data_IF_414186649552
#
_entry.id   IF_414186649552
#
_cell.length_a   1.000
_cell.length_b   1.000
_cell.length_c   1.000
_cell.angle_alpha   90.00
_cell.angle_beta   90.00
_cell.angle_gamma   90.00
#
_symmetry.space_group_name_H-M   'P 1'
#
loop_
_entity.id
_entity.type
_entity.pdbx_description
1 polymer ?
#
# COMPACT_ATOMS: atom_id res chain seq x y z
N UNK A 1 -6.17 12.36 -7.55
CA UNK A 1 -6.50 11.90 -6.55
C UNK A 1 -4.95 11.58 -5.37
N UNK A 2 -4.96 10.15 -5.35
CA UNK A 2 -3.70 9.62 -4.84
C UNK A 2 -2.30 10.39 -4.83
N UNK A 3 -2.14 10.78 -5.86
CA UNK A 3 -0.65 11.51 -6.24
C UNK A 3 -1.08 12.76 -5.39
N UNK A 4 -1.94 13.25 -5.28
CA UNK A 4 -2.02 14.91 -4.36
C UNK A 4 -2.10 14.08 -2.60
N UNK A 5 -2.39 13.08 -2.68
CA UNK A 5 -2.09 13.13 -1.54
C UNK A 5 -0.51 12.58 -1.05
N UNK A 6 -0.66 11.59 -1.57
CA UNK A 6 1.21 11.41 -1.56
C UNK A 6 1.88 12.30 -1.29
N UNK A 7 1.66 13.28 -2.28
CA UNK A 7 2.36 14.56 -2.23
C UNK A 7 2.70 15.11 -0.73
N UNK A 8 1.19 15.27 -0.06
CA UNK A 8 0.74 16.46 0.95
C UNK A 8 0.98 15.41 2.39
N UNK A 9 1.48 14.02 2.41
CA UNK A 9 1.56 13.47 3.49
C UNK A 9 3.14 12.66 3.29
N UNK A 10 3.35 12.17 2.24
CA UNK A 10 4.67 11.46 2.11
C UNK A 10 5.51 12.37 1.03
N UNK A 11 5.94 13.70 1.26
CA UNK A 11 6.35 14.40 -0.13
C UNK A 11 7.63 14.03 -0.81
N UNK A 12 8.66 13.68 0.30
CA UNK A 12 9.77 12.71 -0.16
C UNK A 12 9.89 11.64 -0.72
N UNK A 13 8.99 10.67 -0.79
CA UNK A 13 8.64 9.35 -1.20
C UNK A 13 7.96 9.58 -2.62
N UNK A 14 7.00 10.50 -2.32
CA UNK A 14 6.38 11.07 -4.22
C UNK A 14 7.35 11.30 -4.94
N UNK A 15 8.19 11.85 -4.87
CA UNK A 15 9.33 13.00 -5.88
C UNK A 15 10.25 11.31 -6.10
N UNK A 16 10.50 10.57 -4.66
CA UNK A 16 11.07 9.46 -5.36
C UNK A 16 10.34 8.18 -6.15
N UNK A 17 9.16 8.17 -5.90
CA UNK A 17 8.38 7.32 -6.63
C UNK A 17 7.88 7.69 -7.72
N UNK A 18 7.81 9.12 -8.01
CA UNK A 18 7.91 9.62 -9.65
C UNK A 18 9.30 9.57 -10.64
N UNK A 19 10.29 9.86 -9.96
CA UNK A 19 11.75 9.74 -10.65
C UNK A 19 11.68 8.26 -10.85
N UNK A 20 11.67 7.25 -9.84
CA UNK A 20 11.52 5.77 -10.76
C UNK A 20 10.49 5.54 -11.87
N UNK A 21 9.55 6.34 -12.04
CA UNK A 21 8.60 6.24 -12.69
C UNK A 21 7.28 4.96 -12.39
N UNK A 22 7.35 4.56 -10.88
CA UNK A 22 6.49 3.75 -10.52
C UNK A 22 5.08 3.85 -10.25
N UNK A 23 4.85 5.35 -9.33
CA UNK A 23 3.45 5.45 -8.50
C UNK A 23 2.49 5.06 -9.32
N UNK A 24 2.45 5.29 -11.09
CA UNK A 24 1.16 5.20 -11.68
C UNK A 24 0.86 3.55 -11.97
N UNK A 25 2.20 2.46 -12.00
CA UNK A 25 1.67 1.79 -12.20
C UNK A 25 1.32 0.82 -10.80
N UNK A 26 1.90 1.12 -9.25
CA UNK A 26 1.63 0.39 -8.40
C UNK A 26 0.16 0.97 -8.33
N UNK A 27 -0.11 2.39 -8.35
CA UNK A 27 -1.85 2.90 -7.84
C UNK A 27 -2.65 2.12 -8.87
N UNK A 28 -2.49 2.22 -9.72
CA UNK A 28 -3.61 1.25 -11.08
C UNK A 28 -3.79 0.04 -10.59
N UNK A 29 -2.69 -0.57 -10.35
CA UNK A 29 -2.73 -1.85 -9.69
C UNK A 29 -3.68 -1.80 -8.84
N UNK A 30 -3.34 -1.00 -7.52
CA UNK A 30 -3.86 -1.28 -6.51
C UNK A 30 -5.49 -0.72 -6.34
N UNK A 31 -5.65 0.37 -7.13
CA UNK A 31 -7.06 0.42 -6.57
C UNK A 31 -7.81 -0.05 -7.53
N UNK A 32 -7.22 -1.00 -9.23
CA UNK A 32 -8.53 -1.44 -10.25
C UNK A 32 -9.12 -2.44 -9.26
N UNK A 33 -7.83 -3.52 -8.46
CA UNK A 33 -7.98 -4.82 -8.22
C UNK A 33 -8.80 -4.80 -6.56
N UNK A 34 -8.98 -3.25 -5.73
CA UNK A 34 -9.43 -2.89 -4.44
C UNK A 34 -8.47 -3.39 -3.57
N UNK A 35 -7.21 -3.94 -3.94
CA UNK A 35 -5.91 -4.51 -3.04
C UNK A 35 -6.69 -5.82 -3.11
N UNK A 36 -7.59 -6.55 -3.46
CA UNK A 36 -7.61 -7.88 -3.10
C UNK A 36 -6.40 -8.90 -3.41
N UNK A 37 -5.44 -8.67 -4.67
CA UNK A 37 -5.32 -9.37 -5.40
C UNK A 37 -3.80 -9.47 -4.74
N UNK A 38 -3.30 -8.45 -3.44
CA UNK A 38 -2.09 -8.35 -3.12
C UNK A 38 -2.02 -8.38 -1.75
N UNK A 39 -3.22 -8.38 -1.35
CA UNK A 39 -3.23 -8.97 0.88
C UNK A 39 -3.97 -10.16 0.89
N UNK A 40 -4.10 -10.77 1.66
CA UNK A 40 -4.86 -12.55 1.90
C UNK A 40 -6.00 -12.10 2.04
N UNK A 41 -7.10 -13.12 2.01
CA UNK A 41 -8.49 -13.03 1.50
C UNK A 41 -9.22 -12.46 2.72
N UNK A 42 -8.58 -13.08 4.14
CA UNK A 42 -9.64 -12.40 5.34
C UNK A 42 -9.53 -10.52 5.59
N UNK A 43 -7.82 -9.97 5.22
CA UNK A 43 -8.01 -8.72 5.24
C UNK A 43 -8.60 -8.26 4.12
N UNK A 44 -8.42 -8.89 2.98
CA UNK A 44 -9.21 -8.00 1.78
C UNK A 44 -10.70 -8.20 2.05
N UNK A 45 -11.12 -9.05 2.54
CA UNK A 45 -12.83 -8.90 2.78
C UNK A 45 -12.91 -7.70 3.84
N UNK A 46 -11.99 -7.64 5.10
CA UNK A 46 -12.80 -6.56 5.79
C UNK A 46 -12.10 -5.19 5.23
N UNK A 47 -11.39 -5.43 4.00
CA UNK A 47 -11.05 -3.77 3.64
C UNK A 47 -12.48 -3.50 2.21
N UNK A 48 -12.96 -4.72 1.88
CA UNK A 48 -14.28 -4.43 0.97
C UNK A 48 -15.31 -4.27 1.81
N UNK A 49 -15.53 -4.85 3.23
CA UNK A 49 -16.79 -4.75 3.92
C UNK A 49 -16.74 -2.93 4.18
N UNK A 50 -15.55 -2.23 4.63
CA UNK A 50 -15.23 -0.71 5.28
C UNK A 50 -15.47 0.19 4.00
N UNK A 51 -14.88 -0.49 2.72
CA UNK A 51 -14.66 0.22 1.41
C UNK A 51 -16.28 0.37 0.89
N UNK A 52 -17.29 -0.63 1.09
CA UNK A 52 -18.78 -0.37 0.86
C UNK A 52 -19.41 0.53 2.30
N UNK A 53 -19.00 0.06 3.36
CA UNK A 53 -19.51 1.53 4.36
C UNK A 53 -19.11 2.77 4.36
N UNK A 54 -17.90 3.52 3.90
CA UNK A 54 -16.97 4.68 4.21
C UNK A 54 -16.37 5.37 3.07
N UNK A 55 -16.65 3.89 1.85
CA UNK A 55 -16.59 4.17 0.22
C UNK A 55 -14.52 4.49 0.20
N UNK A 56 -14.18 5.33 -1.02
CA UNK A 56 -13.31 4.40 -1.30
C UNK A 56 -11.71 5.50 -0.58
N UNK A 57 -12.13 6.29 0.92
CA UNK A 57 -11.15 6.66 1.46
C UNK A 57 -10.51 5.65 2.19
N UNK A 58 -10.89 4.84 2.38
CA UNK A 58 -10.33 2.98 3.08
C UNK A 58 -8.79 2.64 2.01
N UNK A 59 -9.05 3.12 1.05
CA UNK A 59 -8.37 2.62 -0.14
C UNK A 59 -7.00 3.59 -0.32
N UNK A 60 -7.63 5.13 -0.23
CA UNK A 60 -6.28 6.30 -0.26
C UNK A 60 -5.41 6.15 1.67
N UNK A 61 -6.40 5.68 2.63
CA UNK A 61 -5.65 5.20 3.54
C UNK A 61 -4.69 3.96 3.65
N UNK A 62 -4.91 2.81 2.92
CA UNK A 62 -3.93 1.73 2.97
C UNK A 62 -3.22 1.79 1.78
N UNK A 63 -3.25 2.48 0.64
CA UNK A 63 -2.10 3.25 -0.57
C UNK A 63 -1.10 4.05 0.47
N UNK A 64 -1.29 4.38 1.14
CA UNK A 64 -0.51 5.55 2.56
C UNK A 64 0.62 5.12 3.20
N UNK A 65 -0.33 4.03 3.49
CA UNK A 65 0.85 3.06 4.93
C UNK A 65 1.29 1.92 4.42
N UNK A 66 0.89 1.38 3.55
CA UNK A 66 1.79 0.62 2.72
C UNK A 66 3.55 1.24 2.16
N UNK A 67 2.70 2.51 1.83
CA UNK A 67 4.18 3.35 1.36
C UNK A 67 4.63 4.15 2.36
N UNK A 68 4.01 4.03 3.55
CA UNK A 68 4.99 4.70 5.34
C UNK A 68 5.43 3.81 5.30
N UNK A 69 5.37 2.66 5.41
CA UNK A 69 5.68 1.10 6.10
C UNK A 69 7.17 0.81 5.86
N UNK A 70 7.10 0.79 4.42
CA UNK A 70 8.02 0.66 3.45
C UNK A 70 9.06 2.33 3.17
N UNK A 71 8.91 2.99 3.63
CA UNK A 71 9.69 4.88 3.27
C UNK A 71 10.75 4.02 2.78
N UNK A 72 11.45 3.88 4.24
CA UNK A 72 13.20 3.77 3.93
C UNK A 72 13.64 2.75 2.72
N UNK A 73 13.21 1.56 2.86
CA UNK A 73 13.66 0.91 1.81
C UNK A 73 13.25 1.33 0.60
N UNK A 74 12.28 1.95 -0.22
CA UNK A 74 11.98 2.86 -0.98
C UNK A 74 12.72 4.19 -1.20
N UNK A 75 13.09 5.16 -0.24
CA UNK A 75 13.94 6.29 -0.64
C UNK A 75 15.52 5.54 -0.92
N UNK A 76 15.38 4.31 -0.48
CA UNK A 76 16.92 3.23 -0.84
C UNK A 76 16.87 2.80 -2.16
N UNK A 77 16.09 2.72 -2.14
CA UNK A 77 16.03 2.02 -3.71
C UNK A 77 16.70 2.51 -5.08
N UNK A 78 17.50 1.60 -5.74
CA UNK A 78 18.51 1.89 -6.68
C UNK A 78 17.73 2.58 -8.29
N UNK A 79 16.65 1.45 -8.15
CA UNK A 79 15.64 1.22 -9.51
C UNK A 79 14.43 0.66 -9.21
N UNK A 80 13.46 0.90 -10.37
CA UNK A 80 12.03 0.52 -10.18
C UNK A 80 12.05 -0.90 -9.85
N UNK A 81 12.97 -1.42 -10.32
CA UNK A 81 12.57 -2.93 -10.24
C UNK A 81 13.02 -3.44 -8.66
N UNK A 82 13.91 -2.64 -7.51
CA UNK A 82 14.18 -2.47 -6.19
C UNK A 82 13.10 -2.33 -5.78
N UNK A 83 12.53 -0.89 -6.22
CA UNK A 83 11.54 -0.36 -5.46
C UNK A 83 9.85 -1.16 -5.43
N UNK A 84 9.80 -1.85 -6.94
CA UNK A 84 8.74 -2.92 -7.14
C UNK A 84 9.28 -3.91 -5.76
N UNK A 85 10.34 -4.71 -5.89
CA UNK A 85 11.01 -5.90 -5.21
C UNK A 85 10.84 -5.43 -3.53
N UNK A 86 10.70 -4.29 -2.88
CA UNK A 86 10.35 -4.05 -2.20
C UNK A 86 9.25 -4.23 -1.35
N UNK A 87 7.94 -3.72 -2.34
CA UNK A 87 6.35 -4.00 -2.21
C UNK A 87 6.02 -5.10 -2.18
N UNK A 88 6.71 -5.92 -3.34
CA UNK A 88 6.49 -6.95 -3.67
C UNK A 88 5.97 -8.22 -2.20
N UNK A 89 7.81 -7.94 -1.89
CA UNK A 89 8.17 -8.74 -0.60
C UNK A 89 7.62 -8.35 0.56
N UNK A 90 6.90 -7.19 0.95
CA UNK A 90 6.19 -6.51 1.56
C UNK A 90 4.78 -6.84 2.12
N UNK A 91 4.04 -6.95 1.13
CA UNK A 91 2.84 -7.68 0.94
C UNK A 91 2.54 -9.18 0.57
N UNK A 92 3.81 -9.63 0.10
CA UNK A 92 3.65 -11.26 0.06
C UNK A 92 4.11 -11.78 2.22
N UNK A 93 5.12 -10.94 2.57
CA UNK A 93 4.99 -10.96 3.94
C UNK A 93 3.45 -10.47 4.86
N UNK A 94 2.72 -10.08 4.11
CA UNK A 94 1.28 -9.84 5.26
C UNK A 94 0.35 -11.00 4.60
N UNK A 95 0.96 -11.77 3.41
CA UNK A 95 0.10 -13.23 3.08
C UNK A 95 0.41 -14.21 3.44
N UNK A 96 1.45 -14.44 4.66
CA UNK A 96 1.49 -15.39 5.51
C UNK A 96 1.22 -15.56 6.56
N UNK A 97 0.32 -16.84 6.67
CA UNK A 97 -0.18 -16.94 7.80
C UNK A 97 0.74 -17.18 9.14
N UNK A 98 1.58 -17.46 9.40
CA UNK A 98 2.67 -17.55 10.30
C UNK A 98 3.10 -16.15 10.96
N UNK A 99 2.60 -14.75 10.20
CA UNK A 99 2.81 -13.90 10.78
C UNK A 99 1.60 -12.82 10.67
N UNK A 100 0.83 -13.07 11.96
CA UNK A 100 -0.39 -13.36 12.48
C UNK A 100 -0.32 -11.64 13.29
N UNK A 101 0.73 -11.10 13.57
CA UNK A 101 1.26 -9.85 13.69
C UNK A 101 0.87 -8.78 13.22
N UNK A 102 1.26 -8.86 11.75
CA UNK A 102 1.44 -7.63 10.31
C UNK A 102 -0.03 -7.55 9.95
N UNK A 103 -1.02 -8.79 9.79
CA UNK A 103 -2.34 -8.93 9.76
C UNK A 103 -3.01 -8.15 10.57
N UNK A 104 -2.86 -8.20 12.11
CA UNK A 104 -3.72 -7.57 12.91
C UNK A 104 -3.28 -6.09 13.13
N UNK A 105 -2.31 -5.65 12.09
CA UNK A 105 -1.80 -4.40 12.11
C UNK A 105 -2.24 -3.65 10.90
N UNK A 106 -2.70 -4.12 10.11
CA UNK A 106 -3.88 -3.61 8.65
C UNK A 106 -5.07 -3.23 9.37
N UNK A 107 -5.67 -4.74 9.86
CA UNK A 107 -6.98 -4.25 10.95
C UNK A 107 -6.85 -2.85 11.47
N UNK A 108 -6.10 -2.98 12.59
CA UNK A 108 -5.58 -1.76 13.52
C UNK A 108 -5.80 -0.68 12.77
N UNK A 109 -4.96 -0.45 11.66
CA UNK A 109 -4.49 0.77 10.92
C UNK A 109 -5.61 1.28 9.99
N UNK A 110 -6.77 0.36 9.70
CA UNK A 110 -8.25 0.38 8.88
C UNK A 110 -8.93 1.05 10.01
N UNK A 111 -9.37 0.59 11.21
CA UNK A 111 -10.05 1.33 12.19
C UNK A 111 -9.99 2.31 12.89
N UNK A 112 -8.77 3.16 12.81
CA UNK A 112 -9.05 4.47 13.27
C UNK A 112 -9.03 5.42 12.29
#
# INVERSE_FOLDING_TARGET
VFNHYCKEYLPDLYDKLKNLGIAACISLSWFLTLFICVIPLESALYVIDIFFYDGIKVLFQLALTILNENRQHLLDSVDDGDAISVLTKYLEKLSDPKNTKDENKIIHLIKK
#
